data_IF_744933527922
#
_entry.id   IF_744933527922
#
_cell.length_a   1.000
_cell.length_b   1.000
_cell.length_c   1.000
_cell.angle_alpha   90.00
_cell.angle_beta   90.00
_cell.angle_gamma   90.00
#
_symmetry.space_group_name_H-M   'P 1'
#
loop_
_entity.id
_entity.type
_entity.pdbx_description
1 polymer ?
#
# COMPACT_ATOMS: atom_id res chain seq x y z
N UNK A 1 -11.55 -6.13 18.44
CA UNK A 1 -11.34 -4.84 17.31
C UNK A 1 -12.07 -5.75 16.24
N UNK A 2 -12.72 -4.74 15.73
CA UNK A 2 -13.51 -5.13 14.53
C UNK A 2 -13.09 -4.91 13.09
N UNK A 3 -12.58 -5.37 12.16
CA UNK A 3 -12.09 -4.95 10.49
C UNK A 3 -13.21 -4.72 9.86
N UNK A 4 -13.68 -3.51 9.09
CA UNK A 4 -14.71 -3.92 8.12
C UNK A 4 -13.87 -3.18 6.89
N UNK A 5 -14.53 -3.65 5.58
CA UNK A 5 -14.23 -3.82 4.35
C UNK A 5 -14.45 -2.96 3.97
N UNK A 6 -14.41 -1.73 3.15
CA UNK A 6 -14.61 -0.89 2.07
C UNK A 6 -14.31 -0.35 1.07
N UNK A 7 -14.95 -0.74 0.02
CA UNK A 7 -14.40 -0.71 -1.20
C UNK A 7 -14.38 0.76 -2.00
N UNK A 8 -13.27 1.44 -2.90
CA UNK A 8 -13.30 2.14 -3.58
C UNK A 8 -14.05 1.94 -5.16
N UNK A 9 -14.38 2.93 -5.66
CA UNK A 9 -15.16 2.35 -6.72
C UNK A 9 -14.64 3.72 -7.84
N UNK A 10 -14.17 2.80 -9.33
CA UNK A 10 -13.87 4.01 -10.32
C UNK A 10 -12.98 3.00 -11.11
N UNK A 11 -11.69 2.92 -11.07
CA UNK A 11 -10.78 2.40 -12.39
C UNK A 11 -10.54 0.88 -11.53
N UNK A 12 -10.69 0.06 -12.85
CA UNK A 12 -10.67 -1.50 -12.43
C UNK A 12 -9.38 -2.45 -12.39
N UNK A 13 -8.33 -0.57 -12.80
CA UNK A 13 -6.68 -1.50 -12.87
C UNK A 13 -5.75 -0.49 -12.31
N UNK A 14 -5.02 -1.01 -11.16
CA UNK A 14 -4.08 0.04 -10.88
C UNK A 14 -2.65 -0.55 -10.89
N UNK A 15 -2.64 -1.08 -11.97
CA UNK A 15 -1.36 -1.85 -12.49
C UNK A 15 -0.22 -0.41 -13.11
N UNK A 16 -0.92 0.27 -12.93
CA UNK A 16 0.01 1.70 -13.56
C UNK A 16 -0.28 3.09 -12.81
N UNK A 17 1.02 3.93 -12.58
CA UNK A 17 0.43 4.58 -11.64
C UNK A 17 -0.27 5.68 -12.06
N UNK A 18 -0.62 6.22 -13.20
CA UNK A 18 -1.67 7.07 -13.17
C UNK A 18 -3.30 6.52 -13.33
N UNK A 19 -3.60 5.46 -13.36
CA UNK A 19 -4.98 4.76 -12.69
C UNK A 19 -4.47 5.10 -11.26
N UNK A 20 -3.98 5.04 -10.84
CA UNK A 20 -3.14 4.81 -9.23
C UNK A 20 -3.40 6.45 -8.82
N UNK A 21 -2.46 7.52 -9.57
CA UNK A 21 -3.38 8.90 -9.41
C UNK A 21 -4.39 9.32 -9.52
N UNK A 22 -5.26 8.61 -10.38
CA UNK A 22 -6.49 9.08 -10.62
C UNK A 22 -7.90 8.54 -9.42
N UNK A 23 -7.43 7.92 -8.76
CA UNK A 23 -8.35 7.17 -7.72
C UNK A 23 -7.59 8.17 -6.59
N UNK A 24 -6.19 8.72 -6.26
CA UNK A 24 -6.32 9.46 -5.33
C UNK A 24 -7.34 10.53 -4.72
N UNK A 25 -8.02 11.07 -5.04
CA UNK A 25 -9.26 11.83 -5.00
C UNK A 25 -10.57 10.59 -4.11
N UNK A 26 -10.57 9.83 -5.00
CA UNK A 26 -11.93 8.76 -4.37
C UNK A 26 -11.52 8.24 -3.19
N UNK A 27 -9.90 7.54 -3.21
CA UNK A 27 -9.60 7.02 -2.16
C UNK A 27 -9.75 8.66 -0.30
N UNK A 28 -9.19 9.66 -0.58
CA UNK A 28 -9.38 10.84 0.35
C UNK A 28 -10.85 10.85 0.50
N UNK A 29 -11.98 10.82 -0.28
CA UNK A 29 -13.29 10.84 -0.14
C UNK A 29 -13.52 10.38 1.05
N UNK A 30 -13.55 8.63 0.54
CA UNK A 30 -13.54 7.72 1.49
C UNK A 30 -13.22 7.32 2.75
N UNK A 31 -11.73 8.05 3.39
CA UNK A 31 -11.50 7.89 4.15
C UNK A 31 -12.15 9.36 4.80
N UNK A 32 -12.28 10.28 4.56
CA UNK A 32 -13.10 11.15 5.12
C UNK A 32 -14.76 10.70 5.22
N UNK A 33 -15.12 9.90 4.83
CA UNK A 33 -16.73 9.22 4.82
C UNK A 33 -16.30 8.65 6.44
N UNK A 34 -15.34 7.48 6.41
CA UNK A 34 -14.92 6.51 7.74
C UNK A 34 -14.93 7.59 8.75
N UNK A 35 -13.98 8.62 8.59
CA UNK A 35 -13.84 9.22 9.87
C UNK A 35 -14.83 9.92 10.36
N UNK A 36 -15.88 10.35 9.34
CA UNK A 36 -17.06 11.04 10.16
C UNK A 36 -18.12 9.55 10.71
N UNK A 37 -18.15 8.61 10.17
CA UNK A 37 -18.43 7.28 10.90
C UNK A 37 -18.03 6.94 12.01
N UNK A 38 -16.85 7.57 12.95
CA UNK A 38 -16.48 7.35 13.44
C UNK A 38 -15.22 5.71 14.20
N UNK A 39 -14.43 5.76 12.62
CA UNK A 39 -13.73 4.38 13.01
C UNK A 39 -12.34 5.12 13.26
N UNK A 40 -11.33 4.29 13.75
CA UNK A 40 -10.45 4.51 14.70
C UNK A 40 -9.08 4.66 13.89
N UNK A 41 -9.68 3.94 12.52
CA UNK A 41 -7.98 3.99 11.65
C UNK A 41 -8.72 3.23 10.66
N UNK A 42 -7.67 3.73 9.29
CA UNK A 42 -7.74 3.85 8.28
C UNK A 42 -6.70 2.58 7.47
N UNK A 43 -6.90 1.54 6.68
CA UNK A 43 -5.65 0.86 6.36
C UNK A 43 -5.94 0.75 4.62
N UNK A 44 -4.98 1.66 3.97
CA UNK A 44 -5.29 1.76 2.32
C UNK A 44 -4.38 0.56 2.07
N UNK A 45 -5.34 -0.45 1.23
CA UNK A 45 -5.33 -1.28 1.21
C UNK A 45 -4.15 -1.72 -0.21
N UNK A 46 -3.42 -1.16 -0.63
CA UNK A 46 -1.94 -0.97 -1.81
C UNK A 46 -0.79 -0.54 -1.11
N UNK A 47 0.12 -1.40 -1.75
CA UNK A 47 1.33 -1.67 -1.06
C UNK A 47 2.32 -0.18 -1.58
N UNK A 48 1.57 0.24 -2.55
CA UNK A 48 2.41 1.53 -2.81
C UNK A 48 2.07 3.17 -2.18
N UNK A 49 1.27 2.47 -1.07
CA UNK A 49 0.56 3.61 0.29
C UNK A 49 0.11 4.76 -0.27
N UNK A 50 -0.71 4.66 -1.28
CA UNK A 50 -0.99 5.78 -2.57
C UNK A 50 -2.28 6.85 -1.26
N UNK A 51 -1.62 8.29 -1.24
CA UNK A 51 -2.55 9.85 -0.10
C UNK A 51 -2.12 9.50 0.56
N UNK A 52 -0.97 8.44 1.31
CA UNK A 52 -1.09 8.29 2.88
C UNK A 52 -0.45 10.04 3.45
N UNK A 53 0.07 10.69 2.74
CA UNK A 53 1.03 11.47 2.84
C UNK A 53 -0.63 12.19 3.04
N UNK A 54 -0.76 13.15 1.98
CA UNK A 54 -1.49 13.92 2.00
C UNK A 54 -3.19 13.80 3.12
N UNK A 55 -3.39 12.42 2.77
CA UNK A 55 -4.15 11.94 3.99
C UNK A 55 -4.20 12.44 5.70
N UNK A 56 -3.05 11.89 5.67
CA UNK A 56 -2.55 12.44 7.01
C UNK A 56 -2.17 13.86 7.79
N UNK A 57 -1.75 14.49 6.48
CA UNK A 57 -1.76 16.27 6.42
C UNK A 57 -3.37 16.27 6.48
N UNK A 58 -4.36 16.44 5.62
CA UNK A 58 -5.64 16.64 5.92
C UNK A 58 -6.78 16.30 6.96
N UNK A 59 -6.46 14.90 7.49
CA UNK A 59 -6.93 14.26 8.49
C UNK A 59 -5.82 13.72 9.60
N UNK A 60 -6.25 14.67 11.30
CA UNK A 60 -5.30 14.53 12.26
C UNK A 60 -6.23 14.09 13.64
N UNK A 61 -6.99 13.56 13.26
CA UNK A 61 -8.11 12.97 14.31
C UNK A 61 -8.24 11.51 13.80
N UNK A 62 -7.69 10.98 13.01
CA UNK A 62 -7.68 9.15 12.56
C UNK A 62 -6.65 8.52 12.25
N UNK A 63 -5.84 7.43 12.74
CA UNK A 63 -5.12 6.82 12.23
C UNK A 63 -5.09 5.99 10.71
N UNK A 64 -4.07 6.64 9.91
CA UNK A 64 -3.96 5.71 8.96
C UNK A 64 -2.82 5.37 8.38
N UNK A 65 -2.90 4.02 7.85
CA UNK A 65 -1.31 3.22 7.61
C UNK A 65 -1.54 2.61 6.21
N UNK A 66 -0.32 2.25 5.90
CA UNK A 66 -0.06 1.65 4.53
C UNK A 66 0.57 0.48 4.61
N UNK A 67 0.29 -0.68 4.12
CA UNK A 67 1.25 -2.30 4.10
C UNK A 67 2.29 -1.94 3.78
N UNK A 68 2.32 -0.54 2.56
CA UNK A 68 4.40 -0.74 2.21
C UNK A 68 5.53 -0.17 3.45
N UNK A 69 4.90 1.25 3.65
CA UNK A 69 5.44 1.52 4.83
C UNK A 69 5.51 0.65 6.20
N UNK A 70 4.62 -0.23 6.59
CA UNK A 70 4.46 -0.54 7.80
C UNK A 70 5.30 -2.17 7.42
N UNK A 71 5.34 -2.63 6.42
CA UNK A 71 5.92 -3.89 6.47
C UNK A 71 7.63 -3.68 6.33
N UNK A 72 7.75 -2.23 5.44
CA UNK A 72 9.39 -1.72 5.40
C UNK A 72 9.79 -1.59 6.96
N UNK A 73 9.25 -1.32 7.98
CA UNK A 73 9.75 -0.73 9.12
C UNK A 73 9.75 -1.93 9.96
N UNK A 74 8.66 -3.01 9.95
CA UNK A 74 8.76 -4.31 10.76
C UNK A 74 9.91 -4.90 10.22
N UNK A 75 9.84 -5.42 8.64
CA UNK A 75 11.39 -6.06 8.34
C UNK A 75 12.45 -5.16 8.79
N UNK A 76 12.46 -3.87 8.95
CA UNK A 76 14.14 -3.52 9.46
C UNK A 76 14.01 -3.79 10.58
N UNK A 77 13.01 -4.00 11.90
CA UNK A 77 13.42 -4.52 13.28
C UNK A 77 14.27 -5.84 13.37
N UNK A 78 12.92 -6.54 12.46
CA UNK A 78 13.29 -8.40 12.22
C UNK A 78 14.48 -8.53 11.85
N UNK A 79 15.06 -7.65 10.44
CA UNK A 79 16.54 -8.35 9.80
C UNK A 79 17.57 -6.83 10.05
N UNK A 80 18.58 -7.57 9.86
CA UNK A 80 19.72 -6.28 9.39
C UNK A 80 19.39 -5.48 7.69
N UNK A 81 19.43 -6.45 6.98
CA UNK A 81 18.83 -5.96 5.50
C UNK A 81 17.56 -6.57 5.52
N UNK A 82 16.62 -6.40 4.57
CA UNK A 82 15.63 -6.78 3.68
C UNK A 82 15.22 -6.66 2.21
N UNK A 83 15.06 -7.73 1.22
CA UNK A 83 14.22 -7.22 -0.14
C UNK A 83 13.19 -7.16 -0.29
N UNK A 84 12.68 -6.59 -1.64
CA UNK A 84 11.08 -6.24 -1.51
C UNK A 84 11.05 -6.90 -3.09
N UNK A 85 9.82 -7.89 -3.29
CA UNK A 85 9.36 -8.15 -4.49
C UNK A 85 8.60 -7.13 -5.04
N UNK A 86 8.70 -6.80 -6.67
CA UNK A 86 7.65 -6.23 -7.31
C UNK A 86 7.29 -6.73 -7.81
N UNK A 87 5.81 -6.43 -8.50
CA UNK A 87 5.29 -6.99 -10.51
C UNK A 87 5.67 -6.81 -11.02
N UNK A 88 6.03 -5.54 -11.08
CA UNK A 88 7.25 -4.71 -12.37
C UNK A 88 8.20 -3.80 -12.48
N UNK A 89 9.42 -4.11 -12.71
CA UNK A 89 10.29 -2.95 -12.97
C UNK A 89 9.57 -1.56 -13.04
N UNK A 90 8.94 -1.21 -13.76
CA UNK A 90 8.44 0.32 -13.53
C UNK A 90 7.85 0.65 -12.45
N UNK A 91 7.23 -0.66 -11.93
CA UNK A 91 6.88 0.23 -10.31
C UNK A 91 7.88 0.17 -9.05
N UNK A 92 8.77 -0.05 -9.54
CA UNK A 92 10.23 -0.36 -8.37
C UNK A 92 10.71 1.19 -7.90
N UNK A 93 10.54 2.16 -8.90
CA UNK A 93 10.81 3.56 -8.61
C UNK A 93 9.58 4.07 -7.52
N UNK A 94 8.33 3.92 -7.67
CA UNK A 94 7.75 4.21 -6.96
C UNK A 94 7.98 3.61 -5.36
N UNK A 95 8.08 2.23 -5.23
CA UNK A 95 8.43 1.42 -4.23
C UNK A 95 9.45 1.89 -3.34
N UNK A 96 10.76 2.45 -4.47
CA UNK A 96 12.08 2.99 -3.78
C UNK A 96 11.67 4.69 -3.17
N UNK A 97 10.56 5.28 -3.45
CA UNK A 97 10.68 6.70 -3.21
C UNK A 97 9.81 6.39 -1.41
N UNK A 98 9.27 5.74 -1.58
CA UNK A 98 8.22 5.27 -0.11
C UNK A 98 8.69 4.80 0.58
N UNK A 99 10.22 4.37 0.36
CA UNK A 99 11.47 3.55 1.26
C UNK A 99 12.30 5.19 1.75
N UNK A 100 12.90 5.60 0.78
CA UNK A 100 13.42 6.67 1.21
C UNK A 100 12.44 7.37 2.09
N UNK A 101 11.34 8.17 2.31
CA UNK A 101 10.35 8.98 2.34
C UNK A 101 10.63 8.00 4.18
N UNK A 102 10.33 7.05 4.44
CA UNK A 102 10.70 6.14 6.09
C UNK A 102 12.25 6.37 6.51
N UNK A 103 13.16 6.09 5.59
CA UNK A 103 14.22 7.01 6.13
C UNK A 103 15.20 4.95 5.98
N UNK A 104 14.48 4.54 5.56
CA UNK A 104 14.93 3.52 5.47
C UNK A 104 15.30 2.35 4.73
N UNK A 105 16.00 3.36 3.21
CA UNK A 105 16.70 2.94 2.21
C UNK A 105 18.01 2.43 1.91
N UNK A 106 18.68 2.76 3.07
CA UNK A 106 19.90 1.81 3.67
C UNK A 106 20.08 0.60 4.30
N UNK A 107 18.89 0.32 4.68
CA UNK A 107 18.47 -1.00 4.88
C UNK A 107 17.97 -1.93 3.70
N UNK A 108 17.75 -1.44 2.31
CA UNK A 108 17.08 -2.11 1.47
C UNK A 108 18.48 -3.19 0.71
N UNK A 109 17.98 -4.39 0.67
CA UNK A 109 19.14 -5.06 -0.46
C UNK A 109 18.97 -5.13 -1.66
N UNK A 110 17.99 -5.25 -2.00
CA UNK A 110 17.26 -5.29 -3.68
C UNK A 110 15.68 -5.09 -3.53
N UNK A 111 15.43 -4.29 -5.12
CA UNK A 111 14.23 -5.17 -5.06
C UNK A 111 14.19 -5.73 -6.68
N UNK A 112 13.24 -6.75 -6.35
CA UNK A 112 13.57 -7.59 -7.70
C UNK A 112 11.83 -8.21 -8.30
N UNK A 113 11.88 -7.39 -9.43
CA UNK A 113 10.55 -7.63 -10.13
C UNK A 113 10.26 -9.10 -10.50
N UNK A 114 9.10 -9.18 -10.58
CA UNK A 114 8.53 -10.86 -11.28
C UNK A 114 8.08 -10.40 -12.22
N UNK A 115 7.96 -9.48 -13.11
CA UNK A 115 7.67 -9.09 -14.61
C UNK A 115 6.22 -10.23 -14.74
N UNK A 116 5.18 -9.90 -13.63
CA UNK A 116 3.75 -10.45 -14.13
C UNK A 116 2.84 -9.48 -13.78
N UNK A 117 1.74 -9.45 -14.30
CA UNK A 117 0.36 -9.15 -14.23
C UNK A 117 -0.06 -9.53 -12.57
N UNK A 118 -0.78 -8.33 -12.35
CA UNK A 118 -1.71 -8.42 -11.06
C UNK A 118 -2.37 -9.37 -11.26
N UNK A 119 -3.45 -9.67 -12.54
CA UNK A 119 -4.18 -10.03 -12.82
C UNK A 119 -4.02 -11.72 -12.54
N UNK A 120 -2.68 -11.71 -12.94
CA UNK A 120 -2.18 -13.15 -13.10
C UNK A 120 -1.67 -13.58 -11.76
N UNK A 121 -1.33 -12.55 -10.75
CA UNK A 121 -1.19 -13.16 -9.53
C UNK A 121 -2.43 -13.82 -9.12
N UNK A 122 -2.78 -13.48 -9.30
CA UNK A 122 -4.30 -13.82 -8.47
C UNK A 122 -4.88 -15.36 -9.22
N UNK A 123 -4.54 -15.48 -10.23
CA UNK A 123 -4.74 -16.98 -11.07
C UNK A 123 -3.66 -18.08 -10.81
N UNK A 124 -2.65 -17.73 -10.14
CA UNK A 124 -1.08 -18.89 -9.61
C UNK A 124 -1.09 -18.52 -8.01
N UNK A 125 -1.88 -17.58 -7.16
CA UNK A 125 -1.55 -18.04 -6.06
C UNK A 125 -3.07 -18.49 -5.43
N UNK A 126 -3.73 -19.79 -5.40
CA UNK A 126 -4.65 -20.39 -5.29
C UNK A 126 -3.83 -20.96 -3.74
N UNK A 127 -3.48 -19.82 -2.74
CA UNK A 127 -3.68 -20.33 -1.74
C UNK A 127 -4.50 -21.12 -0.37
N UNK A 128 -4.86 -22.23 -0.88
CA UNK A 128 -5.03 -23.05 -0.13
C UNK A 128 -4.84 -23.26 1.06
N UNK A 129 -5.67 -22.02 2.15
CA UNK A 129 -5.62 -22.56 3.54
C UNK A 129 -6.61 -23.27 3.73
N UNK A 130 -5.88 -24.50 4.35
CA UNK A 130 -6.51 -26.11 4.87
C UNK A 130 -6.79 -25.74 6.04
N UNK A 131 -7.86 -25.35 6.73
CA UNK A 131 -8.09 -25.65 8.11
C UNK A 131 -8.09 -26.65 8.82
#
# INVERSE_FOLDING_TARGET
>A
MTVDYHYVTGINNLEYLVFENMMLHSIILKINELRKLNYDAVIIGCFHDPVIDAAREMFDDIIIAGPGESAVQIASVLGKRYSLISVRQKTTTKMLENIRNVGLITKLASVRPLEIRVSDLQKTMIFSCKE
#
